data_IF_516621013103
#
_entry.id   IF_516621013103
#
_cell.length_a   1.000
_cell.length_b   1.000
_cell.length_c   1.000
_cell.angle_alpha   90.00
_cell.angle_beta   90.00
_cell.angle_gamma   90.00
#
_symmetry.space_group_name_H-M   'P 1'
#
loop_
_entity.id
_entity.type
_entity.pdbx_description
1 polymer ?
#
# COMPACT_ATOMS: atom_id res chain seq x y z
N UNK A 1 -1.84 64.75 23.40
CA UNK A 1 -0.77 63.48 22.91
C UNK A 1 -1.04 61.86 23.78
N UNK A 2 -1.66 61.40 22.89
CA UNK A 2 -2.01 59.73 22.61
C UNK A 2 -0.35 58.89 23.00
N UNK A 3 -0.94 57.98 24.00
CA UNK A 3 0.62 56.70 24.20
C UNK A 3 0.35 55.87 22.99
N UNK A 4 1.26 55.61 22.31
CA UNK A 4 1.67 54.37 21.23
C UNK A 4 1.37 53.17 22.12
N UNK A 5 0.78 52.11 21.45
CA UNK A 5 0.55 50.84 21.94
C UNK A 5 1.76 50.23 21.48
N UNK A 6 2.22 48.88 21.93
CA UNK A 6 3.62 48.57 21.53
C UNK A 6 2.69 47.50 20.57
N UNK A 7 3.23 47.11 19.78
CA UNK A 7 3.30 46.09 18.62
C UNK A 7 4.33 44.36 19.03
N UNK A 8 3.32 44.07 19.50
CA UNK A 8 3.58 42.21 20.29
C UNK A 8 4.17 41.78 18.93
N UNK A 9 5.00 41.32 18.47
CA UNK A 9 5.96 39.98 17.01
C UNK A 9 4.95 38.98 17.81
N UNK A 10 4.20 38.09 17.05
CA UNK A 10 3.04 36.78 16.97
C UNK A 10 4.66 36.12 16.55
N UNK A 11 5.56 35.01 16.90
CA UNK A 11 6.26 34.07 16.54
C UNK A 11 5.28 32.60 16.56
N UNK A 12 5.01 32.56 15.04
CA UNK A 12 4.57 30.82 14.31
C UNK A 12 5.46 29.99 14.94
N UNK A 13 5.56 29.32 15.70
CA UNK A 13 6.52 28.20 15.72
C UNK A 13 5.96 26.81 14.75
N UNK A 14 6.24 26.71 14.07
CA UNK A 14 5.94 25.57 13.37
C UNK A 14 6.52 24.16 13.54
N UNK A 15 5.65 23.60 14.24
CA UNK A 15 6.09 22.19 14.71
C UNK A 15 6.37 21.25 13.65
N UNK A 16 7.39 20.74 12.66
CA UNK A 16 7.32 20.55 11.95
C UNK A 16 7.42 18.98 12.58
N UNK A 17 6.64 18.29 12.56
CA UNK A 17 6.34 16.65 13.25
C UNK A 17 7.38 16.08 12.10
N UNK A 18 8.14 15.55 12.35
CA UNK A 18 9.37 14.46 11.78
C UNK A 18 8.65 13.33 12.16
N UNK A 19 8.16 12.75 11.29
CA UNK A 19 7.28 11.47 11.01
C UNK A 19 8.40 10.36 10.68
N UNK A 20 8.64 9.43 11.54
CA UNK A 20 9.70 8.33 11.56
C UNK A 20 8.96 7.60 11.29
N UNK A 21 9.60 7.09 9.77
CA UNK A 21 8.51 5.86 9.44
C UNK A 21 9.82 4.78 9.72
N UNK A 22 8.87 3.97 11.00
CA UNK A 22 9.55 2.51 11.29
C UNK A 22 9.78 1.89 10.21
N UNK A 23 11.33 1.58 10.17
CA UNK A 23 12.38 1.19 9.20
C UNK A 23 12.87 -0.46 9.58
N UNK A 24 12.29 -1.31 10.01
CA UNK A 24 12.68 -2.96 10.72
C UNK A 24 13.97 -3.50 10.37
N UNK A 25 14.64 -2.55 9.23
CA UNK A 25 16.07 -3.16 9.07
C UNK A 25 17.06 -1.99 8.59
N UNK A 26 18.31 -2.39 9.10
CA UNK A 26 19.32 -1.75 9.35
C UNK A 26 20.29 -1.87 8.13
N UNK A 27 20.89 -0.45 7.46
CA UNK A 27 21.16 -0.71 6.59
C UNK A 27 22.75 -1.10 6.94
N UNK A 28 22.62 -2.39 6.55
CA UNK A 28 23.96 -3.16 6.11
C UNK A 28 24.63 -2.81 5.02
N UNK A 29 25.54 -2.16 4.53
CA UNK A 29 26.88 -2.32 3.17
C UNK A 29 27.05 -3.74 3.55
N UNK A 30 27.17 -4.23 2.83
CA UNK A 30 27.60 -5.87 2.41
C UNK A 30 29.09 -4.95 2.06
N UNK A 31 30.27 -5.05 2.62
CA UNK A 31 31.47 -5.91 2.33
C UNK A 31 31.53 -7.38 1.54
N UNK A 32 31.78 -6.62 0.10
CA UNK A 32 31.85 -8.23 -0.70
C UNK A 32 32.52 -9.19 -0.73
N UNK A 33 32.95 -10.08 0.11
CA UNK A 33 33.58 -11.27 -0.09
C UNK A 33 33.02 -12.13 -0.30
N UNK A 34 32.76 -12.81 -1.54
CA UNK A 34 32.53 -13.68 -2.17
C UNK A 34 31.58 -14.86 -0.90
N UNK A 35 30.89 -14.55 -0.54
CA UNK A 35 29.92 -15.72 0.38
C UNK A 35 29.29 -16.38 -1.03
N UNK A 36 29.56 -17.60 -1.63
CA UNK A 36 28.49 -18.57 -2.90
C UNK A 36 27.48 -18.73 -2.34
N UNK A 37 26.37 -17.72 -2.62
CA UNK A 37 25.32 -18.04 -2.02
C UNK A 37 24.62 -18.58 -3.40
N UNK A 38 24.00 -19.48 -3.16
CA UNK A 38 23.55 -20.53 -4.19
C UNK A 38 22.76 -19.76 -5.37
N UNK A 39 23.21 -19.70 -6.38
CA UNK A 39 22.43 -18.89 -7.43
C UNK A 39 20.50 -18.75 -7.52
N UNK A 40 20.01 -18.00 -6.75
CA UNK A 40 18.85 -17.61 -6.72
C UNK A 40 17.95 -17.67 -7.94
N UNK A 41 17.36 -18.78 -7.77
CA UNK A 41 15.88 -18.40 -8.92
C UNK A 41 15.41 -17.48 -8.99
N UNK A 42 15.35 -16.70 -7.96
CA UNK A 42 14.81 -15.30 -7.74
C UNK A 42 14.74 -14.56 -9.01
N UNK A 43 13.78 -14.60 -9.56
CA UNK A 43 13.83 -13.11 -10.81
C UNK A 43 13.75 -12.11 -10.36
N UNK A 44 15.27 -11.26 -9.69
CA UNK A 44 15.19 -10.11 -9.78
C UNK A 44 15.08 -9.27 -10.63
N UNK A 45 14.49 -9.72 -11.73
CA UNK A 45 15.00 -8.92 -13.13
C UNK A 45 13.29 -7.58 -13.06
N UNK A 46 14.13 -6.61 -13.52
CA UNK A 46 12.96 -5.32 -13.18
C UNK A 46 11.95 -5.40 -14.74
N UNK A 47 11.00 -5.37 -14.26
CA UNK A 47 10.00 -5.33 -16.04
C UNK A 47 10.59 -4.17 -16.20
N UNK A 48 10.41 -3.60 -18.20
CA UNK A 48 10.42 -2.17 -18.52
C UNK A 48 9.49 -1.00 -17.85
N UNK A 49 8.63 -1.68 -16.51
CA UNK A 49 7.65 -0.68 -16.35
C UNK A 49 8.15 -0.57 -14.75
N UNK A 50 8.64 -1.53 -14.18
CA UNK A 50 9.28 -1.26 -12.63
C UNK A 50 9.97 -1.84 -12.23
N UNK A 51 11.04 -1.33 -11.28
CA UNK A 51 12.39 -1.90 -10.74
C UNK A 51 12.11 -2.42 -9.36
N UNK A 52 11.39 -3.53 -9.14
CA UNK A 52 11.06 -3.62 -8.07
C UNK A 52 12.27 -5.11 -7.48
N UNK A 53 12.80 -4.14 -6.17
CA UNK A 53 13.53 -5.13 -5.33
C UNK A 53 12.88 -5.85 -4.11
N UNK A 54 13.21 -6.89 -4.22
CA UNK A 54 12.42 -7.67 -2.84
C UNK A 54 13.28 -7.86 -1.85
N UNK A 55 12.80 -7.97 -0.94
CA UNK A 55 13.39 -8.06 0.49
C UNK A 55 13.36 -9.58 1.20
N UNK A 56 12.89 -10.50 0.80
CA UNK A 56 12.72 -11.94 0.94
C UNK A 56 11.51 -11.72 2.35
N UNK A 57 10.62 -11.12 2.64
CA UNK A 57 9.49 -10.84 3.81
C UNK A 57 8.08 -11.99 3.34
N UNK A 58 7.65 -12.31 4.33
CA UNK A 58 6.29 -13.00 3.71
C UNK A 58 5.42 -12.26 2.75
N UNK A 59 5.20 -12.95 1.62
CA UNK A 59 3.78 -12.24 0.60
C UNK A 59 2.42 -12.91 0.92
N UNK A 60 1.51 -12.12 0.46
CA UNK A 60 0.04 -13.09 0.32
C UNK A 60 -0.07 -13.96 -0.89
N UNK A 61 -0.03 -15.29 -0.25
CA UNK A 61 0.06 -16.04 -1.50
C UNK A 61 -1.39 -16.83 -1.73
N UNK A 62 -2.02 -16.78 -0.87
CA UNK A 62 -3.23 -17.65 -1.13
C UNK A 62 -4.84 -16.92 -1.82
N UNK A 63 -5.52 -16.88 -2.26
CA UNK A 63 -6.67 -16.42 -2.34
C UNK A 63 -7.30 -15.60 -1.72
N UNK A 64 -7.58 -14.35 -1.66
CA UNK A 64 -7.23 -12.92 -1.24
C UNK A 64 -9.25 -12.51 -1.48
N UNK A 65 -9.66 -12.60 -0.54
CA UNK A 65 -11.30 -11.76 -0.57
C UNK A 65 -10.84 -10.53 0.49
N UNK A 66 -10.94 -9.28 -0.11
CA UNK A 66 -10.85 -8.21 0.62
C UNK A 66 -12.24 -7.20 0.76
N UNK A 67 -12.35 -7.51 1.80
CA UNK A 67 -13.99 -6.84 2.58
C UNK A 67 -13.45 -5.22 2.90
N UNK A 68 -14.23 -4.16 2.35
CA UNK A 68 -14.33 -2.91 2.56
C UNK A 68 -15.42 -2.13 3.25
N UNK A 69 -14.61 -1.41 4.44
CA UNK A 69 -15.35 -0.60 4.92
C UNK A 69 -15.42 0.77 4.84
N UNK A 70 -16.51 1.40 4.20
CA UNK A 70 -16.74 2.89 3.66
C UNK A 70 -16.95 3.66 4.88
N UNK A 71 -16.11 3.92 5.52
CA UNK A 71 -15.92 4.69 6.86
C UNK A 71 -15.80 5.84 6.38
N UNK A 72 -17.02 7.05 6.52
CA UNK A 72 -17.56 8.12 6.23
C UNK A 72 -18.09 8.60 4.57
N UNK A 73 -17.73 9.37 3.98
CA UNK A 73 -18.74 9.98 3.15
C UNK A 73 -17.99 9.59 2.03
N UNK A 74 -18.38 8.16 1.67
CA UNK A 74 -17.47 7.96 0.06
C UNK A 74 -18.88 8.00 -1.25
N UNK A 75 -18.27 8.80 -1.94
CA UNK A 75 -19.24 9.26 -3.57
C UNK A 75 -18.78 7.94 -4.16
N UNK A 76 -20.37 7.72 -5.04
CA UNK A 76 -20.08 6.69 -5.82
C UNK A 76 -18.52 6.49 -6.98
N UNK A 77 -18.61 7.49 -7.58
CA UNK A 77 -17.06 7.31 -8.10
C UNK A 77 -16.21 6.89 -7.87
N UNK A 78 -15.60 7.26 -6.19
CA UNK A 78 -14.98 7.42 -5.58
C UNK A 78 -14.68 5.64 -5.48
N UNK A 79 -16.21 5.14 -4.78
CA UNK A 79 -15.73 3.61 -4.22
C UNK A 79 -15.82 2.65 -5.89
N UNK A 80 -15.74 3.26 -7.06
CA UNK A 80 -15.98 2.22 -8.19
C UNK A 80 -14.34 2.57 -8.82
N UNK A 81 -13.28 3.59 -8.60
CA UNK A 81 -12.23 3.70 -8.44
C UNK A 81 -11.50 2.46 -7.74
N UNK A 82 -11.86 2.36 -5.89
CA UNK A 82 -11.50 1.99 -5.24
C UNK A 82 -11.46 -0.10 -5.78
N UNK A 83 -12.90 -0.52 -6.21
CA UNK A 83 -13.18 -1.43 -6.85
C UNK A 83 -12.18 -1.36 -7.91
N UNK A 84 -12.51 -0.84 -9.01
CA UNK A 84 -11.69 -1.32 -10.36
C UNK A 84 -10.39 -1.44 -10.18
N UNK A 85 -9.71 -0.89 -8.88
CA UNK A 85 -8.32 -1.11 -8.94
C UNK A 85 -8.11 -2.45 -8.04
N UNK A 86 -8.90 -2.83 -6.89
CA UNK A 86 -8.68 -3.92 -6.45
C UNK A 86 -9.44 -5.36 -7.50
N UNK A 87 -9.86 -5.18 -8.57
CA UNK A 87 -10.18 -5.96 -9.68
C UNK A 87 -8.89 -5.99 -10.16
N UNK A 88 -8.14 -5.01 -10.64
CA UNK A 88 -7.08 -4.77 -11.47
C UNK A 88 -5.92 -5.83 -11.76
N UNK A 89 -6.01 -6.41 -10.05
CA UNK A 89 -5.11 -7.14 -9.55
C UNK A 89 -5.14 -8.43 -10.13
N UNK A 90 -6.17 -8.79 -10.24
CA UNK A 90 -6.87 -10.08 -10.69
C UNK A 90 -6.96 -10.39 -12.36
N UNK A 91 -6.75 -9.46 -12.76
CA UNK A 91 -7.11 -8.64 -14.45
C UNK A 91 -6.29 -9.53 -15.16
N UNK A 92 -6.67 -10.16 -15.85
CA UNK A 92 -5.35 -10.73 -17.25
C UNK A 92 -5.74 -10.09 -18.42
N UNK A 93 -4.32 -9.39 -19.27
CA UNK A 93 -4.19 -8.35 -20.00
C UNK A 93 -4.61 -8.99 -21.59
N UNK A 94 -5.15 -10.56 -21.76
CA UNK A 94 -5.69 -11.49 -22.76
C UNK A 94 -7.20 -11.10 -22.48
N UNK A 95 -7.80 -11.11 -21.76
CA UNK A 95 -9.32 -10.75 -21.50
C UNK A 95 -10.18 -9.57 -21.90
N UNK A 96 -9.22 -8.15 -21.74
CA UNK A 96 -9.60 -7.05 -22.39
C UNK A 96 -8.78 -5.99 -22.55
N UNK A 97 -7.71 -5.89 -24.04
CA UNK A 97 -7.07 -5.16 -24.91
C UNK A 97 -7.27 -3.67 -24.42
N UNK A 98 -8.79 -3.31 -23.61
CA UNK A 98 -8.65 -1.87 -23.48
C UNK A 98 -8.17 -1.29 -21.86
N UNK A 99 -7.88 -2.47 -20.79
CA UNK A 99 -7.66 -2.71 -20.10
C UNK A 99 -6.27 -2.67 -19.91
N UNK A 100 -5.25 -2.04 -21.12
CA UNK A 100 -3.44 -2.02 -21.19
C UNK A 100 -3.63 -1.02 -20.36
N UNK A 101 -3.69 -1.28 -19.20
CA UNK A 101 -2.97 0.18 -18.03
C UNK A 101 -1.76 -0.36 -17.35
N UNK A 102 -1.05 0.38 -17.09
CA UNK A 102 0.60 0.17 -16.61
C UNK A 102 0.14 -0.43 -15.38
N UNK A 103 -1.04 -0.44 -14.78
CA UNK A 103 -1.05 -1.34 -13.15
C UNK A 103 -1.56 -2.63 -13.71
N UNK A 104 -1.87 -3.34 -14.80
CA UNK A 104 -1.90 -4.68 -14.73
C UNK A 104 -0.64 -5.03 -15.31
N UNK A 105 -0.02 -4.54 -15.91
CA UNK A 105 1.52 -4.84 -16.41
C UNK A 105 2.38 -4.73 -14.88
N UNK A 106 2.23 -3.91 -14.38
CA UNK A 106 2.25 -4.08 -13.06
C UNK A 106 2.62 -4.95 -11.99
N UNK A 107 1.12 -5.76 -12.08
CA UNK A 107 0.74 -6.76 -11.42
C UNK A 107 1.04 -7.73 -11.72
N UNK A 108 1.29 -8.22 -12.61
CA UNK A 108 2.47 -9.27 -13.86
C UNK A 108 3.63 -9.56 -13.16
N UNK A 109 4.53 -8.76 -12.88
CA UNK A 109 5.67 -8.07 -12.45
C UNK A 109 5.71 -8.72 -10.89
N UNK A 110 4.82 -8.31 -10.07
CA UNK A 110 4.80 -8.63 -9.03
C UNK A 110 4.72 -9.44 -8.86
N UNK A 111 3.68 -10.49 -9.34
CA UNK A 111 3.27 -11.66 -9.01
C UNK A 111 4.66 -12.92 -9.79
N UNK A 112 5.87 -12.34 -9.70
CA UNK A 112 6.90 -13.05 -10.38
C UNK A 112 7.58 -13.33 -9.17
N UNK A 113 7.36 -13.07 -8.13
CA UNK A 113 7.94 -12.61 -6.71
C UNK A 113 7.15 -14.00 -5.39
N UNK A 114 8.41 -14.65 -5.46
CA UNK A 114 7.76 -15.64 -4.43
C UNK A 114 8.62 -15.58 -2.82
N UNK A 115 7.58 -15.68 -1.96
CA UNK A 115 7.97 -16.05 -0.42
C UNK A 115 9.21 -16.62 -0.33
N UNK A 116 10.12 -17.02 1.29
CA UNK A 116 10.88 -17.81 1.64
C UNK A 116 10.65 -19.02 1.30
N UNK A 117 9.40 -19.83 1.33
CA UNK A 117 8.79 -21.26 1.02
C UNK A 117 8.80 -21.42 -0.79
N UNK A 118 8.94 -20.18 -1.86
CA UNK A 118 9.05 -20.41 -2.86
C UNK A 118 7.23 -20.59 -3.24
N UNK A 119 6.21 -19.92 -2.71
CA UNK A 119 5.13 -19.66 -2.76
C UNK A 119 4.65 -18.17 -3.47
N UNK A 120 4.03 -18.02 -4.78
CA UNK A 120 4.10 -16.82 -5.50
C UNK A 120 3.13 -15.78 -4.48
N UNK A 121 3.34 -15.06 -4.92
CA UNK A 121 2.20 -13.84 -4.81
C UNK A 121 0.99 -13.91 -5.40
N UNK A 122 -0.30 -13.90 -4.51
CA UNK A 122 -1.39 -14.71 -5.06
C UNK A 122 -1.54 -14.01 -5.99
N UNK A 123 -2.10 -14.35 -7.63
CA UNK A 123 -2.83 -13.70 -8.88
C UNK A 123 -4.48 -13.46 -8.47
N UNK A 124 -5.21 -13.81 -7.88
CA UNK A 124 -6.27 -13.94 -7.47
C UNK A 124 -7.18 -13.18 -6.14
N UNK A 125 -7.38 -12.32 -6.52
CA UNK A 125 -7.79 -10.99 -5.36
C UNK A 125 -9.17 -11.12 -6.30
N UNK A 126 -10.27 -11.03 -4.44
CA UNK A 126 -11.69 -11.08 -4.87
C UNK A 126 -12.38 -9.52 -4.15
N UNK A 127 -13.05 -9.06 -4.27
CA UNK A 127 -14.20 -8.32 -3.38
C UNK A 127 -15.18 -8.80 -2.41
N UNK A 128 -15.38 -8.68 -1.17
CA UNK A 128 -16.13 -9.43 -0.92
C UNK A 128 -17.15 -8.22 -0.04
N UNK A 129 -17.74 -8.78 1.10
CA UNK A 129 -18.80 -7.47 1.42
C UNK A 129 -18.09 -6.52 1.79
N UNK A 130 -19.45 -5.53 1.55
CA UNK A 130 -18.78 -4.35 1.66
C UNK A 130 -19.81 -3.36 2.98
N UNK A 131 -19.10 -2.40 3.77
CA UNK A 131 -19.95 -2.04 4.97
C UNK A 131 -19.75 -0.40 5.12
N UNK A 132 -21.12 -0.15 4.91
CA UNK A 132 -20.97 2.23 4.99
C UNK A 132 -21.13 2.25 6.34
N UNK A 133 -20.29 3.37 6.78
CA UNK A 133 -20.49 4.05 8.03
C UNK A 133 -20.21 5.33 7.55
N UNK A 134 -21.33 5.93 6.65
CA UNK A 134 -21.25 7.07 6.59
C UNK A 134 -20.95 8.57 7.50
N UNK A 135 -21.56 7.76 9.09
CA UNK A 135 -21.33 9.01 10.32
C UNK A 135 -19.99 9.34 11.39
N UNK A 136 -18.94 8.08 10.71
CA UNK A 136 -17.96 8.27 11.19
C UNK A 136 -18.31 7.33 12.61
N UNK A 137 -19.14 6.66 12.82
CA UNK A 137 -19.79 6.11 14.15
C UNK A 137 -18.63 5.88 15.13
N UNK A 138 -17.50 5.48 15.22
CA UNK A 138 -15.84 5.98 16.03
C UNK A 138 -15.68 7.44 15.97
N UNK A 139 -15.65 8.23 15.10
CA UNK A 139 -14.98 9.87 15.22
C UNK A 139 -14.05 9.63 13.95
N UNK A 140 -13.17 10.58 13.57
CA UNK A 140 -12.56 10.74 12.57
C UNK A 140 -11.55 9.78 12.76
N UNK A 141 -10.93 9.29 13.59
CA UNK A 141 -9.64 8.21 13.64
C UNK A 141 -10.34 6.97 14.00
N UNK A 142 -9.26 6.17 13.75
CA UNK A 142 -9.67 4.54 14.16
C UNK A 142 -8.39 4.07 14.56
N UNK A 143 -8.55 3.52 15.98
CA UNK A 143 -7.86 2.50 16.37
C UNK A 143 -8.04 0.80 15.73
N UNK A 144 -6.93 -0.10 15.86
CA UNK A 144 -7.13 -1.26 15.66
C UNK A 144 -8.70 -2.10 16.78
N UNK A 145 -8.72 -1.56 17.98
CA UNK A 145 -9.43 -2.28 18.56
C UNK A 145 -11.17 -1.84 18.05
N UNK A 146 -11.24 -0.06 17.81
CA UNK A 146 -12.52 0.46 17.28
C UNK A 146 -13.23 -0.09 15.80
N UNK A 147 -11.95 -0.57 15.04
CA UNK A 147 -12.45 -1.40 13.98
C UNK A 147 -13.44 -2.42 13.87
N UNK A 148 -12.80 -3.47 14.87
CA UNK A 148 -13.22 -4.80 15.40
C UNK A 148 -15.18 -4.24 15.91
N UNK A 149 -15.14 -3.38 16.13
CA UNK A 149 -16.69 -2.25 16.78
C UNK A 149 -17.50 -2.27 15.49
N UNK A 150 -16.82 -2.08 14.47
CA UNK A 150 -16.92 -1.13 13.07
C UNK A 150 -17.82 -1.76 12.46
N UNK A 151 -17.01 -3.66 12.79
CA UNK A 151 -17.14 -4.79 11.24
C UNK A 151 -18.49 -5.49 11.72
#
# INVERSE_FOLDING_TARGET
MAPAAPLIPATLLAILSLSTAYRPWPSTHPNATNLALASSKKFEGSSDFVHLRYHMGPVLTNNITVHIIWYGTWQKPQKKIIREFISSISASPASDPTRRRSTVAGWKTVQLHTDQTGSNISRSVSLGQEKKDRFYSHGKSLTRLSIQSVI
#
